data_IF_119053819952
#
_entry.id   IF_119053819952
#
_cell.length_a   1.000
_cell.length_b   1.000
_cell.length_c   1.000
_cell.angle_alpha   90.00
_cell.angle_beta   90.00
_cell.angle_gamma   90.00
#
_symmetry.space_group_name_H-M   'P 1'
#
loop_
_entity.id
_entity.type
_entity.pdbx_description
1 polymer ?
#
# COMPACT_ATOMS: atom_id res chain seq x y z
N UNK A 1 32.78 -18.28 0.14
CA UNK A 1 32.59 -16.93 1.06
C UNK A 1 31.71 -17.00 1.56
N UNK A 2 32.05 -17.35 3.24
CA UNK A 2 30.83 -17.66 4.14
C UNK A 2 29.91 -16.00 4.44
N UNK A 3 28.54 -15.60 4.26
CA UNK A 3 28.19 -14.39 3.99
C UNK A 3 27.95 -14.29 5.88
N UNK A 4 27.79 -13.05 6.15
CA UNK A 4 27.78 -12.93 7.71
C UNK A 4 26.15 -12.81 7.98
N UNK A 5 26.17 -13.30 9.31
CA UNK A 5 24.54 -12.73 9.77
C UNK A 5 23.79 -11.87 9.36
N UNK A 6 24.82 -10.75 9.79
CA UNK A 6 24.27 -8.70 9.28
C UNK A 6 24.06 -8.84 7.76
N UNK A 7 25.10 -9.24 6.95
CA UNK A 7 24.96 -9.22 5.55
C UNK A 7 23.71 -10.14 4.95
N UNK A 8 23.58 -11.55 5.34
CA UNK A 8 22.31 -12.19 5.39
C UNK A 8 21.18 -11.57 5.66
N UNK A 9 21.03 -10.11 7.03
CA UNK A 9 19.78 -10.19 7.19
C UNK A 9 19.54 -8.96 6.35
N UNK A 10 20.54 -7.99 5.92
CA UNK A 10 20.34 -6.83 5.14
C UNK A 10 20.30 -7.83 3.85
N UNK A 11 20.67 -8.46 3.27
CA UNK A 11 19.70 -9.10 2.11
C UNK A 11 18.58 -9.37 1.91
N UNK A 12 18.17 -10.53 3.02
CA UNK A 12 16.45 -10.30 3.55
C UNK A 12 15.44 -8.70 3.20
N UNK A 13 15.90 -7.95 3.97
CA UNK A 13 15.41 -7.03 3.58
C UNK A 13 15.54 -6.23 2.38
N UNK A 14 16.59 -6.48 1.67
CA UNK A 14 16.62 -5.80 -0.01
C UNK A 14 15.71 -6.65 -0.16
N UNK A 15 15.64 -7.79 -0.52
CA UNK A 15 14.39 -8.90 -1.12
C UNK A 15 12.98 -8.72 -0.88
N UNK A 16 12.41 -8.45 0.24
CA UNK A 16 11.48 -8.00 1.11
C UNK A 16 10.88 -6.40 0.16
N UNK A 17 11.86 -5.41 0.15
CA UNK A 17 11.62 -4.37 -0.56
C UNK A 17 11.52 -3.71 -2.07
N UNK A 18 12.24 -5.09 -2.83
CA UNK A 18 12.49 -5.39 -3.84
C UNK A 18 10.89 -6.03 -4.42
N UNK A 19 10.64 -7.23 -3.78
CA UNK A 19 9.28 -8.09 -3.99
C UNK A 19 8.21 -6.95 -3.68
N UNK A 20 8.35 -6.11 -2.68
CA UNK A 20 6.95 -5.19 -2.47
C UNK A 20 6.79 -4.45 -3.63
N UNK A 21 7.86 -3.79 -4.09
CA UNK A 21 7.89 -2.89 -5.23
C UNK A 21 7.31 -3.87 -6.56
N UNK A 22 7.93 -4.81 -6.99
CA UNK A 22 7.82 -5.45 -8.49
C UNK A 22 6.44 -6.37 -8.37
N UNK A 23 6.30 -6.83 -6.89
CA UNK A 23 4.36 -7.28 -7.11
C UNK A 23 3.59 -6.50 -7.04
N UNK A 24 3.92 -4.97 -6.94
CA UNK A 24 2.81 -4.15 -7.02
C UNK A 24 2.71 -3.49 -8.35
N UNK A 25 3.67 -3.67 -9.02
CA UNK A 25 3.85 -3.32 -11.09
C UNK A 25 3.40 -4.55 -11.37
N UNK A 26 3.53 -5.83 -11.03
CA UNK A 26 3.20 -7.04 -11.60
C UNK A 26 2.04 -8.10 -11.27
N UNK A 27 1.49 -7.92 -10.08
CA UNK A 27 1.05 -8.83 -9.36
C UNK A 27 1.86 -10.01 -8.73
N UNK A 28 1.22 -11.01 -7.67
CA UNK A 28 2.11 -11.77 -7.38
C UNK A 28 2.36 -12.65 -8.35
N UNK A 29 1.21 -13.55 -9.18
CA UNK A 29 1.85 -14.50 -10.13
C UNK A 29 2.50 -13.97 -11.25
N UNK A 30 2.34 -12.29 -11.72
CA UNK A 30 3.11 -11.75 -12.55
C UNK A 30 4.16 -11.79 -12.72
N UNK A 31 5.21 -12.00 -11.47
CA UNK A 31 6.69 -12.38 -11.57
C UNK A 31 6.96 -13.45 -10.88
N UNK A 32 7.88 -14.25 -11.49
CA UNK A 32 8.70 -15.37 -11.29
C UNK A 32 9.76 -15.24 -9.81
N UNK A 33 10.05 -16.18 -9.44
CA UNK A 33 11.16 -15.84 -7.99
C UNK A 33 12.48 -15.43 -8.74
N UNK A 34 13.13 -15.60 -10.34
CA UNK A 34 14.04 -15.52 -11.17
C UNK A 34 14.12 -14.25 -11.08
N UNK A 35 13.21 -13.37 -11.42
CA UNK A 35 13.41 -12.22 -11.47
C UNK A 35 13.42 -11.05 -10.79
N UNK A 36 12.34 -11.52 -9.55
CA UNK A 36 12.57 -10.77 -7.97
C UNK A 36 14.07 -11.41 -7.53
N UNK A 37 14.37 -11.97 -7.61
CA UNK A 37 16.14 -12.26 -7.12
C UNK A 37 16.63 -11.51 -7.97
N UNK A 38 16.85 -11.03 -9.13
CA UNK A 38 17.84 -10.54 -10.13
C UNK A 38 17.57 -8.98 -9.82
N UNK A 39 15.96 -8.76 -9.88
CA UNK A 39 15.58 -7.29 -9.31
C UNK A 39 16.75 -7.23 -7.88
N UNK A 40 16.71 -7.92 -6.92
CA UNK A 40 17.39 -7.82 -5.55
C UNK A 40 19.03 -7.51 -5.60
N UNK A 41 19.72 -8.19 -6.83
CA UNK A 41 21.00 -8.38 -7.16
C UNK A 41 21.76 -9.65 -6.77
N UNK A 42 20.75 -10.86 -6.19
CA UNK A 42 21.04 -12.20 -5.90
C UNK A 42 20.47 -12.63 -6.36
N UNK A 43 21.44 -14.14 -6.43
CA UNK A 43 21.25 -15.08 -7.46
C UNK A 43 20.02 -15.74 -6.92
N UNK A 44 19.27 -16.82 -7.53
CA UNK A 44 17.90 -17.24 -7.37
C UNK A 44 18.40 -18.62 -6.13
N UNK A 45 19.58 -18.98 -6.15
CA UNK A 45 19.83 -19.83 -5.03
C UNK A 45 20.04 -19.42 -3.65
N UNK A 46 19.81 -18.27 -3.35
CA UNK A 46 20.33 -17.23 -2.01
C UNK A 46 19.03 -17.05 -1.71
N UNK A 47 17.45 -16.82 -2.33
CA UNK A 47 16.55 -17.01 -1.80
C UNK A 47 16.10 -18.12 -0.71
N UNK A 48 15.74 -19.36 -1.32
CA UNK A 48 16.43 -20.89 -0.60
C UNK A 48 17.08 -21.11 0.49
N UNK A 49 17.85 -19.96 0.90
CA UNK A 49 18.73 -20.04 2.43
C UNK A 49 18.00 -18.86 3.04
N UNK A 50 17.15 -18.22 2.74
CA UNK A 50 16.05 -16.84 3.64
C UNK A 50 14.80 -16.46 3.79
N UNK A 51 14.03 -17.33 2.42
CA UNK A 51 12.56 -17.95 2.62
C UNK A 51 12.10 -19.26 2.45
N UNK A 52 10.95 -19.85 3.09
CA UNK A 52 10.41 -20.81 2.99
C UNK A 52 9.82 -20.79 1.76
N UNK A 53 8.98 -19.81 1.16
CA UNK A 53 8.51 -20.03 -0.23
C UNK A 53 8.28 -18.71 -0.51
N UNK A 54 7.96 -18.82 -1.97
CA UNK A 54 7.14 -17.54 -2.77
C UNK A 54 6.28 -16.95 -1.72
N UNK A 55 5.31 -17.62 -1.02
CA UNK A 55 4.05 -17.11 -0.79
C UNK A 55 4.57 -16.64 0.26
N UNK A 56 5.24 -17.19 1.39
CA UNK A 56 5.79 -16.20 2.37
C UNK A 56 6.82 -15.28 2.32
N UNK A 57 7.64 -14.87 1.38
CA UNK A 57 7.69 -13.63 0.32
C UNK A 57 6.76 -12.80 0.23
N UNK A 58 5.53 -12.74 -0.69
CA UNK A 58 4.22 -12.50 -0.75
C UNK A 58 3.75 -11.94 0.55
N UNK A 59 3.79 -12.57 1.44
CA UNK A 59 2.93 -12.23 3.25
C UNK A 59 4.24 -11.07 3.41
N UNK A 60 5.76 -11.35 3.42
CA UNK A 60 6.55 -10.12 4.38
C UNK A 60 6.36 -8.97 2.99
N UNK A 61 6.50 -8.59 1.81
CA UNK A 61 6.45 -8.05 0.95
C UNK A 61 5.09 -6.84 1.26
N UNK A 62 3.68 -7.89 1.19
CA UNK A 62 2.63 -6.88 1.73
C UNK A 62 2.61 -6.41 2.68
N UNK A 63 3.44 -6.92 3.88
CA UNK A 63 3.22 -6.52 5.14
C UNK A 63 4.41 -4.67 5.00
N UNK A 64 5.35 -5.23 4.34
CA UNK A 64 6.22 -4.23 4.35
C UNK A 64 5.32 -2.65 3.24
N UNK A 65 4.56 -3.57 1.98
CA UNK A 65 4.23 -2.65 1.30
C UNK A 65 3.05 -1.58 1.97
N UNK A 66 2.29 -2.28 2.87
CA UNK A 66 1.46 -1.46 3.85
C UNK A 66 2.28 -0.57 4.67
N UNK A 67 3.29 -0.92 5.26
CA UNK A 67 4.48 0.10 6.53
C UNK A 67 4.42 1.23 5.47
N UNK A 68 4.81 0.67 4.12
CA UNK A 68 5.70 1.63 3.49
C UNK A 68 4.29 2.78 2.84
N UNK A 69 3.47 2.76 2.96
CA UNK A 69 2.26 3.38 2.41
C UNK A 69 1.83 4.15 3.90
N UNK A 70 1.75 3.64 4.74
CA UNK A 70 1.42 4.04 6.17
C UNK A 70 1.82 5.44 6.14
N UNK A 71 3.66 5.19 6.35
CA UNK A 71 4.39 5.97 6.62
C UNK A 71 4.35 7.29 5.50
N UNK A 72 4.07 6.97 4.82
CA UNK A 72 3.78 8.27 3.47
C UNK A 72 3.09 9.02 4.07
N UNK A 73 1.34 8.71 4.17
CA UNK A 73 0.57 9.07 5.14
C UNK A 73 1.20 10.18 6.05
N UNK A 74 1.71 9.34 7.40
CA UNK A 74 2.36 10.38 8.22
C UNK A 74 3.09 11.23 7.75
N UNK A 75 4.10 10.93 6.88
CA UNK A 75 4.82 12.12 6.05
C UNK A 75 4.00 13.43 6.09
N UNK A 76 2.86 13.10 4.90
CA UNK A 76 1.93 13.83 4.39
C UNK A 76 1.17 14.90 5.70
N UNK A 77 0.44 13.91 6.81
CA UNK A 77 0.18 14.65 7.54
C UNK A 77 1.22 15.66 8.34
N UNK A 78 2.47 15.35 8.46
CA UNK A 78 3.33 16.37 8.56
C UNK A 78 3.57 17.75 8.04
N UNK A 79 3.34 17.56 7.11
CA UNK A 79 3.58 18.56 5.73
C UNK A 79 2.76 19.40 5.87
N UNK A 80 1.57 19.47 6.38
CA UNK A 80 0.19 20.48 7.14
C UNK A 80 -0.28 20.10 8.16
N UNK A 81 0.40 20.54 9.61
CA UNK A 81 -0.36 20.15 10.91
C UNK A 81 -1.44 20.71 11.22
N UNK A 82 -1.56 21.82 10.61
CA UNK A 82 -2.88 22.70 10.56
C UNK A 82 -4.14 21.98 10.00
N UNK A 83 -4.05 20.93 8.84
CA UNK A 83 -5.15 20.46 8.12
C UNK A 83 -4.05 19.16 7.88
N UNK A 84 -4.30 18.27 8.23
CA UNK A 84 -3.53 16.90 8.33
C UNK A 84 -4.08 15.77 7.46
N UNK A 85 -5.86 16.16 7.71
CA UNK A 85 -6.26 15.15 6.69
C UNK A 85 -6.30 15.81 5.33
N UNK A 86 -6.32 16.86 5.02
CA UNK A 86 -6.21 17.72 3.73
C UNK A 86 -5.56 17.46 3.41
N UNK A 87 -4.04 17.19 3.94
CA UNK A 87 -2.78 16.79 3.23
C UNK A 87 -2.91 15.44 3.12
N UNK A 88 -3.15 14.47 3.64
CA UNK A 88 -3.21 13.51 3.27
C UNK A 88 -4.53 12.88 2.06
N UNK A 89 -5.50 13.90 2.05
CA UNK A 89 -6.58 13.46 0.82
C UNK A 89 -5.82 14.19 -0.17
N UNK A 90 -4.87 15.30 -0.27
CA UNK A 90 -4.43 15.90 -1.49
C UNK A 90 -3.10 14.92 -2.18
N UNK A 91 -2.26 14.23 -1.20
CA UNK A 91 -1.14 13.28 -1.42
C UNK A 91 -1.55 12.37 -1.95
N UNK A 92 -2.84 11.76 -1.52
CA UNK A 92 -3.45 10.49 -2.29
C UNK A 92 -4.21 10.63 -3.28
N UNK A 93 -5.30 11.59 -3.49
CA UNK A 93 -6.51 11.51 -4.67
C UNK A 93 -5.57 12.66 -5.49
N UNK A 94 -3.83 12.31 -5.81
CA UNK A 94 -3.19 13.25 -6.98
C UNK A 94 -3.34 12.45 -7.55
N UNK A 95 -2.46 12.79 -9.49
CA UNK A 95 -2.33 12.73 -10.45
C UNK A 95 -1.04 12.02 -10.20
N UNK A 96 -0.14 12.41 -9.50
CA UNK A 96 1.47 11.74 -8.84
C UNK A 96 1.05 10.52 -8.46
N UNK A 97 0.35 10.42 -7.42
CA UNK A 97 0.12 9.08 -6.42
C UNK A 97 -0.49 7.88 -7.70
N UNK A 98 -1.61 8.42 -8.77
CA UNK A 98 -1.87 7.98 -10.05
C UNK A 98 -1.35 7.14 -10.74
N UNK A 99 -0.16 7.85 -10.89
CA UNK A 99 1.05 7.61 -11.63
C UNK A 99 2.01 6.42 -11.38
N UNK A 100 2.21 6.42 -9.78
CA UNK A 100 3.03 5.85 -9.03
C UNK A 100 2.46 4.58 -8.75
N UNK A 101 2.85 3.15 -9.96
CA UNK A 101 2.78 1.54 -9.78
C UNK A 101 3.37 0.61 -8.78
N UNK A 102 4.74 1.45 -8.60
CA UNK A 102 5.52 0.61 -7.93
C UNK A 102 5.91 1.07 -6.47
N UNK A 103 5.12 2.03 -5.87
CA UNK A 103 5.42 2.58 -4.58
C UNK A 103 4.44 3.43 -3.77
N UNK A 104 2.77 3.54 -5.01
CA UNK A 104 1.63 3.94 -4.68
C UNK A 104 1.23 2.57 -3.67
N UNK A 105 -0.73 2.94 -3.81
CA UNK A 105 -1.43 1.94 -2.83
C UNK A 105 -1.45 0.95 -2.81
N UNK A 106 -1.20 -0.03 -1.94
CA UNK A 106 -0.87 -1.26 -2.78
C UNK A 106 -2.26 -1.91 -2.26
N UNK A 107 -3.69 -1.59 -1.91
CA UNK A 107 -4.82 -2.15 -2.16
C UNK A 107 -4.59 -1.79 -3.18
N UNK A 108 -4.84 -0.90 -4.09
CA UNK A 108 -5.24 -0.65 -5.58
C UNK A 108 -4.49 -1.35 -6.29
N UNK A 109 -2.84 -1.56 -5.98
CA UNK A 109 -2.47 -2.35 -6.99
C UNK A 109 -2.58 -3.90 -6.84
N UNK A 110 -3.01 -4.79 -5.46
CA UNK A 110 -2.65 -5.75 -5.37
C UNK A 110 -3.98 -6.26 -4.52
N UNK A 111 -5.09 -5.45 -4.68
CA UNK A 111 -6.09 -6.03 -3.48
C UNK A 111 -7.14 -7.24 -4.28
N UNK A 112 -7.44 -7.27 -5.29
CA UNK A 112 -8.39 -8.35 -6.28
C UNK A 112 -7.39 -9.65 -6.05
N UNK A 113 -6.15 -9.74 -5.97
CA UNK A 113 -4.76 -10.50 -6.14
C UNK A 113 -4.93 -10.73 -4.59
N UNK A 114 -4.72 -10.16 -4.15
CA UNK A 114 -4.61 -10.74 -1.82
C UNK A 114 -5.72 -11.51 -1.78
N UNK A 115 -7.29 -10.98 -2.40
CA UNK A 115 -7.99 -11.82 -1.97
C UNK A 115 -7.92 -13.17 -2.87
N UNK A 116 -7.60 -13.49 -3.98
CA UNK A 116 -6.73 -14.83 -4.18
C UNK A 116 -5.83 -16.06 -3.52
N UNK A 117 -5.25 -14.95 -2.73
CA UNK A 117 -4.25 -15.59 -1.80
C UNK A 117 -4.01 -16.01 -0.64
N UNK A 118 -3.16 -16.82 -0.25
CA UNK A 118 -3.04 -17.38 0.95
C UNK A 118 -3.61 -16.65 2.44
N UNK A 119 -3.70 -17.07 3.47
CA UNK A 119 -4.26 -16.35 4.86
C UNK A 119 -2.99 -15.61 5.23
N UNK A 120 -1.82 -15.75 5.25
CA UNK A 120 -1.08 -14.76 5.91
C UNK A 120 -0.72 -13.72 4.70
N UNK A 121 -0.80 -13.88 3.39
CA UNK A 121 -0.84 -12.10 2.72
C UNK A 121 -2.47 -11.58 2.95
N UNK A 122 -3.18 -12.04 3.08
CA UNK A 122 -4.71 -11.58 3.63
C UNK A 122 -4.71 -10.92 4.87
N UNK A 123 -3.81 -11.41 6.27
CA UNK A 123 -3.27 -10.92 7.30
C UNK A 123 -2.81 -10.31 7.38
N UNK A 124 -1.95 -9.71 6.02
CA UNK A 124 -0.72 -8.34 6.27
C UNK A 124 -1.69 -7.38 5.55
N UNK A 125 -2.73 -7.22 4.54
CA UNK A 125 -3.45 -6.76 4.10
C UNK A 125 -4.35 -6.27 5.09
N UNK A 126 -5.29 -7.18 5.93
CA UNK A 126 -5.70 -6.79 7.01
C UNK A 126 -5.21 -5.78 8.27
N UNK A 127 -4.39 -5.99 8.51
CA UNK A 127 -3.53 -5.37 9.69
C UNK A 127 -3.48 -3.68 9.33
N UNK A 128 -2.58 -3.90 7.88
CA UNK A 128 -2.64 -2.26 7.14
C UNK A 128 -3.67 -1.67 6.97
N UNK A 129 -4.70 -2.38 6.22
CA UNK A 129 -6.37 -1.52 6.18
C UNK A 129 -6.23 -1.24 8.08
N UNK A 130 -6.93 -1.88 9.39
CA UNK A 130 -6.58 -1.63 10.12
C UNK A 130 -5.40 -0.26 10.62
N UNK A 131 -4.72 -0.14 10.31
CA UNK A 131 -3.87 0.68 10.35
C UNK A 131 -4.17 1.94 9.75
N UNK A 132 -4.71 2.02 8.39
CA UNK A 132 -5.47 3.35 7.88
C UNK A 132 -6.77 3.68 8.26
N UNK A 133 -7.83 2.72 9.23
CA UNK A 133 -8.85 3.50 9.48
C UNK A 133 -8.63 3.87 10.59
N UNK A 134 -7.35 3.92 11.75
CA UNK A 134 -6.83 4.01 12.86
C UNK A 134 -6.12 5.17 12.32
N UNK A 135 -5.38 5.68 11.39
CA UNK A 135 -5.16 6.94 10.53
C UNK A 135 -6.37 7.93 10.70
N UNK A 136 -7.15 7.84 9.69
CA UNK A 136 -8.42 8.56 9.49
C UNK A 136 -9.48 8.53 10.98
N UNK A 137 -9.72 7.84 11.50
CA UNK A 137 -10.58 8.11 12.69
C UNK A 137 -9.92 8.86 13.61
N UNK A 138 -8.03 8.99 13.92
CA UNK A 138 -7.49 10.22 14.69
C UNK A 138 -7.63 11.70 13.97
N UNK A 139 -7.41 11.62 12.20
CA UNK A 139 -7.85 12.56 11.70
C UNK A 139 -9.04 13.16 11.78
N UNK A 140 -10.09 12.66 11.54
CA UNK A 140 -11.63 13.23 11.58
C UNK A 140 -12.25 12.98 13.26
N UNK A 141 -10.99 12.91 14.45
CA UNK A 141 -11.72 12.97 15.43
C UNK A 141 -12.23 12.11 16.14
N UNK A 142 -12.74 10.83 15.24
CA UNK A 142 -13.41 9.95 15.94
C UNK A 142 -12.16 8.87 17.00
N UNK A 143 -11.96 8.94 17.78
CA UNK A 143 -11.06 8.44 19.00
C UNK A 143 -12.34 7.79 19.97
N UNK A 144 -11.47 6.06 20.06
CA UNK A 144 -12.31 5.31 21.53
C UNK A 144 -13.15 4.31 20.89
N UNK A 145 -13.77 3.96 20.22
CA UNK A 145 -14.90 3.02 19.60
C UNK A 145 -13.94 1.29 19.59
N UNK A 146 -14.43 0.03 20.53
CA UNK A 146 -14.05 -1.24 20.14
C UNK A 146 -14.38 -1.70 18.25
N UNK A 147 -14.98 -0.75 17.63
CA UNK A 147 -15.37 -0.90 16.60
C UNK A 147 -14.89 -0.06 15.28
N UNK A 148 -13.90 -0.55 14.30
CA UNK A 148 -13.98 0.97 13.33
C UNK A 148 -15.20 1.45 13.00
N UNK A 149 -15.35 3.12 12.74
CA UNK A 149 -16.57 3.71 12.60
C UNK A 149 -16.55 3.56 10.80
N UNK A 150 -17.93 3.92 10.99
CA UNK A 150 -18.37 3.15 9.49
C UNK A 150 -17.73 4.56 8.56
N UNK A 151 -17.64 5.84 9.41
CA UNK A 151 -17.25 7.31 8.88
C UNK A 151 -15.86 7.19 8.05
N UNK A 152 -14.98 6.44 8.87
CA UNK A 152 -13.38 6.30 8.44
C UNK A 152 -13.36 4.80 7.46
N UNK A 153 -14.72 3.88 7.27
CA UNK A 153 -14.74 3.30 6.43
C UNK A 153 -14.68 3.45 4.89
N UNK A 154 -15.85 4.56 5.24
CA UNK A 154 -16.75 5.17 3.94
C UNK A 154 -15.59 6.02 3.61
N UNK A 155 -14.31 7.15 3.88
CA UNK A 155 -13.89 7.63 3.60
C UNK A 155 -12.77 6.87 2.36
N UNK A 156 -12.43 5.78 3.73
CA UNK A 156 -11.50 4.89 3.20
C UNK A 156 -11.61 4.16 1.61
N UNK A 157 -13.00 4.01 1.76
CA UNK A 157 -13.63 3.02 0.40
C UNK A 157 -13.54 4.33 -0.78
N UNK A 158 -13.99 5.03 -0.30
CA UNK A 158 -14.31 6.45 -1.23
C UNK A 158 -12.64 7.23 -2.25
N UNK A 159 -11.64 7.11 -1.27
CA UNK A 159 -10.69 7.14 -1.25
C UNK A 159 -9.79 6.21 -2.49
N UNK A 160 -9.37 4.92 -2.43
CA UNK A 160 -8.92 3.45 -2.96
C UNK A 160 -10.05 3.38 -4.17
N UNK A 161 -11.13 3.65 -3.97
CA UNK A 161 -12.35 3.33 -5.19
C UNK A 161 -11.66 4.65 -6.39
N UNK A 162 -11.72 5.79 -5.65
CA UNK A 162 -11.40 7.25 -7.16
C UNK A 162 -9.98 6.74 -7.12
N UNK A 163 -9.05 6.33 -6.69
CA UNK A 163 -8.05 5.91 -7.31
C UNK A 163 -7.78 4.63 -8.34
N UNK A 164 -8.15 3.58 -7.67
CA UNK A 164 -8.94 2.80 -8.90
C UNK A 164 -9.42 2.87 -9.79
N UNK A 165 -10.52 3.42 -9.80
CA UNK A 165 -11.59 4.35 -11.18
C UNK A 165 -10.48 4.69 -12.05
N UNK A 166 -9.64 5.82 -11.76
CA UNK A 166 -8.86 7.18 -12.61
C UNK A 166 -7.67 6.34 -13.02
N UNK A 167 -7.00 5.19 -12.45
CA UNK A 167 -5.99 4.33 -13.16
C UNK A 167 -6.00 3.83 -14.27
N UNK A 168 -7.63 2.87 -14.41
CA UNK A 168 -8.67 2.28 -15.52
C UNK A 168 -8.81 3.04 -16.58
N UNK A 169 -9.22 4.45 -16.76
CA UNK A 169 -9.62 5.55 -17.57
C UNK A 169 -8.29 5.63 -18.56
N UNK A 170 -7.95 6.11 -19.65
CA UNK A 170 -7.49 6.78 -20.51
C UNK A 170 -7.05 7.91 -20.86
N UNK A 171 -8.72 8.36 -20.44
CA UNK A 171 -8.91 10.09 -20.77
C UNK A 171 -8.53 10.79 -19.31
N UNK A 172 -7.45 11.43 -19.11
CA UNK A 172 -6.83 12.85 -18.17
C UNK A 172 -7.84 13.32 -17.41
N UNK A 173 -9.04 13.69 -17.99
CA UNK A 173 -9.60 14.56 -16.97
C UNK A 173 -10.52 14.26 -16.59
N UNK A 174 -11.17 12.68 -16.95
CA UNK A 174 -12.19 11.90 -16.43
C UNK A 174 -11.38 11.43 -15.55
N UNK A 175 -9.84 10.94 -15.31
CA UNK A 175 -9.26 10.62 -14.47
C UNK A 175 -9.34 11.64 -13.24
N UNK A 176 -8.94 12.56 -13.40
CA UNK A 176 -9.11 13.92 -12.75
C UNK A 176 -10.35 13.84 -12.02
N UNK A 177 -11.16 14.25 -12.45
CA UNK A 177 -12.51 14.26 -12.01
C UNK A 177 -12.89 13.34 -11.32
N UNK A 178 -12.51 11.54 -11.19
CA UNK A 178 -12.50 10.64 -10.70
C UNK A 178 -12.30 11.31 -8.57
N UNK A 179 -10.92 11.68 -8.97
CA UNK A 179 -10.32 12.28 -7.76
C UNK A 179 -10.87 13.73 -7.09
N UNK A 180 -10.93 14.44 -8.03
CA UNK A 180 -11.61 15.59 -7.35
C UNK A 180 -13.13 15.37 -6.43
N UNK A 181 -13.94 14.31 -7.43
CA UNK A 181 -15.14 13.94 -7.02
C UNK A 181 -14.91 13.39 -5.15
N UNK A 182 -14.05 12.51 -5.52
CA UNK A 182 -13.65 12.31 -4.06
C UNK A 182 -13.14 13.23 -3.43
N UNK A 183 -12.30 14.01 -3.15
CA UNK A 183 -11.58 15.10 -2.87
C UNK A 183 -12.67 15.69 -2.05
N UNK A 184 -13.64 16.12 -2.74
CA UNK A 184 -15.20 16.91 -2.18
C UNK A 184 -15.87 16.12 -1.42
N UNK A 185 -16.52 14.71 -2.19
CA UNK A 185 -16.94 13.66 -1.33
C UNK A 185 -16.70 13.63 0.21
N UNK A 186 -15.08 13.19 0.45
CA UNK A 186 -14.48 13.12 1.83
C UNK A 186 -14.62 14.07 2.51
N UNK A 187 -14.66 15.77 2.42
CA UNK A 187 -14.43 16.44 2.71
C UNK A 187 -16.00 16.60 3.50
N UNK A 188 -17.02 16.36 2.48
CA UNK A 188 -19.00 16.32 2.71
C UNK A 188 -18.68 15.45 4.07
N UNK A 189 -18.48 14.77 3.89
CA UNK A 189 -18.58 13.27 4.89
C UNK A 189 -18.02 13.63 6.09
N UNK A 190 -16.90 14.39 6.42
CA UNK A 190 -15.82 14.12 7.66
C UNK A 190 -16.87 15.48 8.56
N UNK A 191 -17.12 16.50 6.85
CA UNK A 191 -18.20 17.71 7.97
C UNK A 191 -19.63 17.51 8.36
N UNK A 192 -19.92 16.32 7.73
CA UNK A 192 -21.61 15.68 8.46
C UNK A 192 -21.34 15.40 9.56
#
# INVERSE_FOLDING_TARGET
MRVSRIQAEQNRQTVIDVASRLFREHGFDGIGLKDLMKGAGLTQGAFYKQFASKEDLAAQASKRAMESAAQRWAAATAENPNDPLGAVIAFYLSMDHREERMDGCPVVALGSDAARQSSDVKASFEAGIKGYLEIIGRLIGETGGEKPNGKAMAVLSTMIGALMLSRVVNDADLAQAFLDAATEHVRDTVAA
#
